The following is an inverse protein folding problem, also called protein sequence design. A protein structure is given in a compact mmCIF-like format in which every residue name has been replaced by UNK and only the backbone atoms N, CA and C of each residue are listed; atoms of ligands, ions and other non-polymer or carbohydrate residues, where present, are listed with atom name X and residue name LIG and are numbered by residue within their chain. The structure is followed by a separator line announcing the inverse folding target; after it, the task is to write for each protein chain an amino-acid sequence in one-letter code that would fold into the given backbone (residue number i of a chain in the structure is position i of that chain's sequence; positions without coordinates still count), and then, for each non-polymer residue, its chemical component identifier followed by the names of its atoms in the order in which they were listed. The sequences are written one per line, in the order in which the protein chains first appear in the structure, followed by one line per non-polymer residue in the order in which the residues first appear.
data_IF_794346535534
#
_entry.id   IF_794346535534
#
_cell.length_a   1.000
_cell.length_b   1.000
_cell.length_c   1.000
_cell.angle_alpha   90.00
_cell.angle_beta   90.00
_cell.angle_gamma   90.00
#
_symmetry.space_group_name_H-M   'P 1'
#
loop_
_entity.id
_entity.type
_entity.pdbx_description
1 polymer ?
#
# COMPACT_ATOMS: atom_id res chain seq x y z
N UNK A 1 24.84 11.02 -37.38
CA UNK A 1 24.34 10.54 -35.78
C UNK A 1 24.02 11.29 -35.31
N UNK A 2 22.50 11.35 -35.32
CA UNK A 2 21.22 11.92 -34.30
C UNK A 2 22.56 11.85 -32.74
N UNK A 3 22.46 12.66 -31.86
CA UNK A 3 22.77 12.73 -30.81
C UNK A 3 21.64 12.06 -29.98
N UNK A 4 21.34 10.76 -29.78
CA UNK A 4 20.28 10.42 -29.02
C UNK A 4 20.36 11.14 -27.44
N UNK A 5 18.90 12.51 -27.76
CA UNK A 5 18.84 12.58 -26.02
C UNK A 5 18.70 12.09 -25.09
N UNK A 6 19.63 11.79 -23.86
CA UNK A 6 19.36 11.14 -22.78
C UNK A 6 17.72 11.11 -22.65
N UNK A 7 17.07 9.84 -21.99
CA UNK A 7 16.26 9.66 -21.38
C UNK A 7 15.37 10.79 -20.49
N UNK A 8 13.76 10.71 -20.33
CA UNK A 8 13.76 11.93 -19.11
C UNK A 8 13.84 11.14 -17.85
N UNK A 9 13.55 9.65 -17.94
CA UNK A 9 14.03 9.31 -16.50
C UNK A 9 15.02 7.57 -16.91
N UNK A 10 15.64 7.65 -16.42
CA UNK A 10 16.08 6.33 -15.65
C UNK A 10 16.39 6.05 -14.31
N UNK A 11 15.52 5.30 -13.74
CA UNK A 11 15.78 4.83 -12.41
C UNK A 11 16.33 3.15 -12.49
N UNK A 12 17.06 2.43 -11.67
CA UNK A 12 17.32 1.39 -11.13
C UNK A 12 17.30 0.25 -10.43
N UNK A 13 16.69 -0.93 -9.94
CA UNK A 13 16.43 -1.48 -8.47
C UNK A 13 16.90 -3.02 -8.88
N UNK A 14 17.88 -3.44 -7.31
CA UNK A 14 18.29 -4.96 -7.51
C UNK A 14 17.02 -5.78 -7.42
N UNK A 15 16.51 -5.28 -6.62
CA UNK A 15 14.72 -5.79 -5.82
C UNK A 15 13.28 -4.89 -6.21
N UNK A 16 12.84 -5.62 -7.11
CA UNK A 16 11.30 -4.39 -7.65
C UNK A 16 10.09 -5.27 -6.43
N UNK A 17 9.92 -5.90 -5.78
CA UNK A 17 8.93 -6.42 -4.97
C UNK A 17 8.97 -5.48 -3.94
N UNK A 18 9.68 -4.52 -3.42
CA UNK A 18 9.30 -3.37 -2.47
C UNK A 18 8.31 -2.30 -3.05
N UNK A 19 9.14 -1.91 -5.00
CA UNK A 19 7.94 -0.72 -5.14
C UNK A 19 6.94 -1.81 -5.72
N UNK A 20 6.78 -2.68 -6.56
CA UNK A 20 5.67 -3.64 -6.46
C UNK A 20 4.40 -3.88 -5.52
N UNK A 21 4.90 -3.66 -4.24
CA UNK A 21 3.66 -3.87 -3.20
C UNK A 21 3.52 -2.27 -2.97
N UNK A 22 4.42 -1.28 -3.04
CA UNK A 22 3.55 -0.41 -2.87
C UNK A 22 2.64 0.02 -4.19
N UNK A 23 2.89 -0.46 -5.16
CA UNK A 23 1.89 0.27 -6.52
C UNK A 23 0.48 -0.55 -6.02
N UNK A 24 0.88 -2.05 -5.09
CA UNK A 24 -0.06 -2.51 -5.36
C UNK A 24 -1.12 -2.05 -4.49
N UNK A 25 -0.48 -1.70 -3.52
CA UNK A 25 -1.20 -0.88 -2.20
C UNK A 25 -2.06 0.39 -2.89
N UNK A 26 -2.20 0.88 -3.61
CA UNK A 26 -2.78 1.88 -4.39
C UNK A 26 -3.58 1.28 -5.00
N UNK A 27 -3.48 -0.11 -5.95
CA UNK A 27 -4.14 -0.30 -6.96
C UNK A 27 -5.58 -0.28 -7.01
N UNK A 28 -6.36 0.79 -7.42
CA UNK A 28 -7.91 0.51 -7.90
C UNK A 28 -8.48 -0.16 -8.84
N UNK A 29 -8.95 -1.30 -8.94
CA UNK A 29 -9.26 -2.15 -10.72
C UNK A 29 -9.82 -1.10 -11.63
N UNK A 30 -8.99 -1.34 -12.62
CA UNK A 30 -9.16 -0.51 -13.90
C UNK A 30 -9.27 1.20 -14.13
N UNK A 31 -8.51 1.40 -13.08
CA UNK A 31 -8.15 3.04 -13.41
C UNK A 31 -6.71 3.12 -13.53
N UNK A 32 -6.76 4.34 -14.31
CA UNK A 32 -5.20 4.43 -15.12
C UNK A 32 -4.37 5.51 -13.66
N UNK A 33 -3.22 5.01 -13.53
CA UNK A 33 -2.36 5.91 -12.49
C UNK A 33 -1.60 6.92 -13.35
N UNK A 34 -2.13 7.98 -12.59
CA UNK A 34 -0.69 9.34 -13.06
C UNK A 34 0.47 9.68 -12.03
N UNK A 35 1.59 9.66 -12.99
CA UNK A 35 2.78 9.49 -12.56
C UNK A 35 3.77 10.47 -12.61
N UNK A 36 4.13 11.00 -11.60
CA UNK A 36 4.59 12.54 -11.54
C UNK A 36 5.97 12.21 -11.10
N UNK A 37 6.89 12.29 -12.14
CA UNK A 37 8.56 12.10 -11.83
C UNK A 37 9.40 14.05 -11.48
N UNK A 38 9.64 13.19 -10.40
CA UNK A 38 10.09 14.71 -9.54
C UNK A 38 11.65 14.50 -9.41
N UNK A 39 12.62 15.28 -8.61
CA UNK A 39 13.88 15.02 -8.15
C UNK A 39 14.02 14.26 -7.13
N UNK A 40 12.81 14.91 -6.40
CA UNK A 40 13.03 13.90 -5.25
C UNK A 40 12.42 12.42 -4.56
N UNK A 41 11.81 11.90 -6.30
CA UNK A 41 10.99 10.60 -6.67
C UNK A 41 9.74 10.60 -7.35
N UNK A 42 9.05 9.37 -7.32
CA UNK A 42 7.89 9.10 -7.75
C UNK A 42 6.65 9.16 -6.90
N UNK A 43 5.76 10.16 -7.92
CA UNK A 43 4.09 10.02 -7.12
C UNK A 43 3.51 9.41 -8.31
N UNK A 44 3.14 8.30 -7.74
CA UNK A 44 1.60 7.99 -8.25
C UNK A 44 0.77 7.35 -7.58
N UNK A 45 -0.50 8.92 -8.54
CA UNK A 45 -2.02 8.84 -8.10
C UNK A 45 -2.88 8.59 -8.53
N UNK A 46 -3.95 7.61 -8.06
CA UNK A 46 -4.96 7.49 -8.44
C UNK A 46 -6.28 7.89 -8.23
N UNK A 47 -7.01 7.85 -8.63
CA UNK A 47 -8.79 8.51 -8.40
C UNK A 47 -9.84 7.34 -8.69
N UNK A 48 -10.93 7.19 -7.45
CA UNK A 48 -11.99 6.64 -8.21
C UNK A 48 -13.31 7.50 -7.90
N UNK A 49 -13.80 7.51 -8.84
CA UNK A 49 -15.53 8.31 -8.61
C UNK A 49 -15.41 9.45 -7.42
N UNK A 50 -14.70 10.34 -8.46
CA UNK A 50 -13.92 11.83 -7.67
C UNK A 50 -14.16 12.20 -5.92
N UNK A 51 -14.36 11.04 -5.48
CA UNK A 51 -14.54 10.94 -3.68
C UNK A 51 -13.80 10.21 -2.89
N UNK A 52 -12.66 9.75 -3.90
CA UNK A 52 -11.07 9.16 -3.11
C UNK A 52 -10.30 9.14 -4.23
N UNK A 53 -9.14 9.59 -3.63
CA UNK A 53 -7.77 9.86 -4.59
C UNK A 53 -6.76 8.47 -3.34
N UNK A 54 -5.81 7.54 -4.29
CA UNK A 54 -4.69 7.71 -3.59
C UNK A 54 -3.21 7.75 -3.91
N UNK A 55 -2.37 7.84 -3.19
CA UNK A 55 -1.28 8.75 -3.29
C UNK A 55 -0.77 7.69 -2.68
N UNK A 56 0.93 7.19 -3.89
CA UNK A 56 2.18 6.30 -3.32
C UNK A 56 3.26 7.50 -3.72
N UNK A 57 4.13 7.60 -2.48
CA UNK A 57 4.83 8.76 -2.76
C UNK A 57 6.13 7.87 -2.26
N UNK A 58 7.09 7.46 -3.19
CA UNK A 58 8.35 6.78 -3.69
C UNK A 58 9.52 7.59 -4.04
N UNK A 59 10.44 7.87 -2.64
CA UNK A 59 11.46 9.11 -2.57
C UNK A 59 12.47 8.18 -3.29
N UNK A 60 13.47 8.73 -3.88
CA UNK A 60 14.65 8.47 -5.14
C UNK A 60 15.34 7.81 -4.12
N UNK A 61 15.33 7.19 -3.02
CA UNK A 61 16.61 6.62 -2.00
C UNK A 61 16.11 5.53 -2.15
N UNK A 62 15.11 5.22 -3.00
CA UNK A 62 14.68 3.70 -2.84
C UNK A 62 15.26 2.42 -4.06
N UNK A 63 15.45 3.60 -5.02
CA UNK A 63 16.09 3.49 -6.46
C UNK A 63 17.67 2.93 -5.91
N UNK A 64 18.64 2.08 -6.86
CA UNK A 64 19.65 1.99 -6.53
C UNK A 64 20.56 3.04 -7.48
N UNK A 65 19.64 3.77 -8.62
CA UNK A 65 19.80 4.66 -9.75
C UNK A 65 18.38 5.53 -9.71
N UNK A 66 18.80 6.63 -9.53
CA UNK A 66 17.39 7.55 -10.15
C UNK A 66 18.03 9.04 -10.93
N UNK A 67 17.68 9.22 -11.81
CA UNK A 67 17.93 10.07 -12.99
C UNK A 67 16.67 10.49 -13.58
N UNK A 68 16.50 12.44 -13.30
CA UNK A 68 15.48 12.90 -13.71
C UNK A 68 15.99 14.09 -14.61
N UNK A 69 15.84 13.97 -16.00
CA UNK A 69 16.08 15.12 -16.78
C UNK A 69 14.63 15.83 -16.99
N UNK A 70 14.83 17.41 -16.60
CA UNK A 70 13.90 18.21 -16.32
C UNK A 70 13.26 18.45 -18.07
N UNK A 71 12.41 18.79 -18.20
CA UNK A 71 11.62 18.83 -19.69
C UNK A 71 11.81 20.48 -19.91
N UNK A 72 12.41 21.37 -18.39
CA UNK A 72 11.69 22.59 -18.33
C UNK A 72 13.23 23.12 -18.10
N UNK A 73 14.51 22.63 -18.31
CA UNK A 73 15.70 23.18 -18.21
C UNK A 73 15.65 24.72 -19.44
N UNK A 74 15.34 24.46 -20.34
CA UNK A 74 15.25 25.69 -21.16
C UNK A 74 15.05 27.18 -20.49
N UNK A 75 14.53 26.95 -19.60
CA UNK A 75 13.99 28.53 -18.83
C UNK A 75 14.40 28.90 -17.95
N UNK A 76 15.90 28.76 -17.75
CA UNK A 76 16.32 28.48 -16.19
C UNK A 76 16.54 29.70 -16.08
N UNK A 77 16.29 31.43 -16.57
CA UNK A 77 16.55 32.41 -16.36
C UNK A 77 15.34 33.48 -15.40
N UNK A 78 14.29 32.30 -15.13
CA UNK A 78 13.33 33.13 -14.16
C UNK A 78 12.78 32.31 -12.84
N UNK A 79 13.27 32.52 -11.88
CA UNK A 79 12.13 31.42 -10.63
C UNK A 79 13.17 30.98 -9.34
N UNK A 80 14.53 31.75 -8.89
CA UNK A 80 14.71 30.71 -7.63
C UNK A 80 13.28 31.41 -6.28
N UNK A 81 12.43 30.38 -6.21
CA UNK A 81 11.63 30.29 -5.53
C UNK A 81 11.22 28.99 -5.41
N UNK A 82 10.44 28.37 -4.09
CA UNK A 82 10.51 27.26 -2.91
C UNK A 82 8.91 26.76 -3.99
N UNK A 83 8.45 27.24 -4.65
CA UNK A 83 7.13 26.98 -5.83
C UNK A 83 7.85 26.36 -7.08
N UNK A 84 8.75 26.23 -7.48
CA UNK A 84 9.48 26.62 -8.56
C UNK A 84 9.97 25.05 -8.88
N UNK A 85 10.11 24.40 -7.57
CA UNK A 85 10.33 22.43 -7.60
C UNK A 85 8.56 22.24 -8.30
N UNK A 86 7.99 22.55 -7.87
CA UNK A 86 6.62 21.85 -7.96
C UNK A 86 6.11 22.18 -9.55
N UNK A 87 6.70 22.75 -9.96
CA UNK A 87 6.33 23.10 -11.51
C UNK A 87 7.47 22.77 -12.39
N UNK A 88 8.29 22.13 -11.74
CA UNK A 88 9.50 21.27 -12.53
C UNK A 88 9.37 19.29 -12.56
N UNK A 89 8.19 19.23 -13.10
CA UNK A 89 7.72 17.71 -13.38
C UNK A 89 7.29 17.51 -14.25
N UNK A 90 7.35 16.17 -14.62
CA UNK A 90 6.70 15.12 -15.73
C UNK A 90 5.64 14.54 -15.49
N UNK A 91 4.81 14.12 -15.96
CA UNK A 91 3.35 13.62 -15.81
C UNK A 91 3.15 12.83 -17.17
N UNK A 92 2.71 11.63 -16.87
CA UNK A 92 1.81 10.79 -17.50
C UNK A 92 1.03 9.71 -16.83
N UNK A 93 0.27 9.33 -17.87
CA UNK A 93 -0.60 8.14 -17.55
C UNK A 93 -0.28 6.71 -18.06
N UNK A 94 -0.45 5.59 -16.87
CA UNK A 94 -0.29 4.95 -17.57
C UNK A 94 -1.52 4.04 -16.72
N UNK A 95 -1.44 2.37 -17.42
CA UNK A 95 -2.55 1.43 -16.88
C UNK A 95 -1.67 0.84 -15.93
N UNK A 96 -2.47 0.99 -14.60
CA UNK A 96 -1.61 0.69 -13.35
C UNK A 96 -1.32 -1.14 -13.54
N UNK A 97 -2.92 -1.57 -13.45
CA UNK A 97 -2.77 -2.83 -13.45
C UNK A 97 -1.58 -3.78 -14.89
N UNK A 98 -1.41 -3.36 -15.71
CA UNK A 98 -0.54 -3.64 -16.72
C UNK A 98 1.12 -3.32 -16.11
N UNK A 99 1.06 -2.05 -15.56
CA UNK A 99 2.84 -1.55 -14.66
C UNK A 99 2.84 -2.67 -14.20
N UNK A 100 1.95 -3.69 -12.70
CA UNK A 100 1.92 -4.30 -11.91
C UNK A 100 2.20 -5.78 -12.21
N UNK A 101 1.43 -5.59 -13.35
CA UNK A 101 1.73 -7.80 -14.10
C UNK A 101 3.16 -7.61 -15.18
N UNK A 102 3.57 -6.24 -15.91
CA UNK A 102 4.46 -6.45 -15.63
C UNK A 102 5.31 -6.50 -15.19
N UNK A 103 5.85 -6.07 -14.29
CA UNK A 103 6.90 -6.31 -12.58
C UNK A 103 6.57 -7.77 -12.11
N UNK A 104 5.54 -8.26 -11.99
CA UNK A 104 5.07 -9.41 -11.63
C UNK A 104 5.38 -10.39 -12.63
N UNK A 105 6.23 -10.16 -13.60
CA UNK A 105 6.08 -11.49 -14.80
C UNK A 105 7.11 -12.79 -14.46
N UNK A 106 8.00 -12.69 -13.95
CA UNK A 106 8.32 -13.96 -13.39
C UNK A 106 7.86 -14.34 -11.58
N UNK A 107 6.68 -13.77 -11.47
CA UNK A 107 5.90 -14.25 -10.35
C UNK A 107 6.32 -14.06 -8.73
N UNK A 108 7.65 -13.40 -8.91
CA UNK A 108 8.85 -12.51 -7.76
C UNK A 108 8.09 -11.52 -7.15
N UNK A 109 7.31 -10.78 -7.67
CA UNK A 109 6.87 -9.44 -7.97
C UNK A 109 5.97 -9.51 -6.76
N UNK A 110 5.04 -10.55 -6.27
CA UNK A 110 3.80 -10.97 -5.59
C UNK A 110 4.29 -10.72 -4.24
N UNK A 111 3.04 -10.58 -3.64
CA UNK A 111 3.11 -10.71 -2.08
C UNK A 111 3.57 -12.03 -1.46
N UNK A 112 4.62 -11.63 -0.75
CA UNK A 112 5.58 -13.59 0.15
C UNK A 112 3.89 -14.00 0.79
N UNK A 113 3.41 -15.04 0.04
CA UNK A 113 2.59 -15.69 0.74
C UNK A 113 3.75 -16.44 1.99
N UNK A 114 3.79 -16.21 2.48
CA UNK A 114 4.22 -18.00 3.83
C UNK A 114 3.26 -18.82 3.54
N UNK A 115 3.30 -19.96 2.67
CA UNK A 115 2.79 -20.91 2.72
C UNK A 115 1.13 -21.27 3.22
N UNK A 116 0.62 -21.86 1.58
CA UNK A 116 -0.41 -22.85 1.58
C UNK A 116 0.24 -23.33 0.40
N UNK A 117 0.47 -25.07 0.64
CA UNK A 117 0.38 -25.70 -0.88
C UNK A 117 -1.01 -25.96 -1.28
N UNK A 118 -1.08 -25.36 -2.46
CA UNK A 118 -2.18 -25.67 -3.62
C UNK A 118 -1.77 -26.15 -4.54
N UNK A 119 -2.28 -27.51 -4.78
CA UNK A 119 -2.10 -28.36 -6.20
C UNK A 119 -2.77 -27.36 -6.87
N UNK A 120 -1.24 -27.55 -8.00
CA UNK A 120 -1.16 -27.19 -9.24
C UNK A 120 -0.76 -28.03 -10.34
N UNK A 121 -1.90 -28.35 -11.19
CA UNK A 121 -2.29 -29.58 -11.75
C UNK A 121 -0.79 -29.56 -13.03
N UNK A 122 0.25 -30.22 -12.91
CA UNK A 122 0.66 -30.52 -14.11
C UNK A 122 0.52 -32.04 -14.67
N UNK A 123 -0.71 -32.11 -15.83
CA UNK A 123 -1.12 -33.29 -16.05
C UNK A 123 0.22 -33.53 -17.58
N UNK A 124 0.98 -34.60 -17.05
CA UNK A 124 2.07 -34.97 -17.45
C UNK A 124 1.22 -36.46 -18.45
N UNK A 125 1.58 -36.59 -19.77
CA UNK A 125 0.75 -37.64 -20.14
C UNK A 125 2.18 -38.91 -19.95
N UNK A 126 1.43 -40.04 -19.63
CA UNK A 126 1.53 -41.09 -19.33
C UNK A 126 1.59 -42.27 -20.62
N UNK A 127 2.61 -42.78 -21.32
CA UNK A 127 2.82 -43.74 -21.98
C UNK A 127 2.84 -44.88 -21.43
N UNK A 128 1.61 -45.59 -21.78
CA UNK A 128 1.18 -47.37 -20.99
C UNK A 128 2.52 -48.44 -21.84
N UNK A 129 3.10 -48.79 -20.97
CA UNK A 129 4.21 -49.77 -21.17
C UNK A 129 4.05 -50.78 -19.87
N UNK A 130 4.02 -51.78 -19.88
CA UNK A 130 4.00 -53.28 -19.45
C UNK A 130 5.20 -53.68 -18.19
N UNK A 131 4.53 -54.49 -17.79
CA UNK A 131 5.37 -55.68 -16.64
C UNK A 131 5.99 -55.08 -15.49
N UNK A 132 5.94 -55.40 -14.28
CA UNK A 132 5.70 -56.96 -14.03
C UNK A 132 6.12 -57.57 -12.93
N UNK A 133 5.30 -57.85 -11.70
CA UNK A 133 5.63 -59.20 -10.57
C UNK A 133 6.93 -58.74 -9.65
N UNK A 134 6.86 -58.59 -8.41
CA UNK A 134 6.65 -59.31 -7.44
C UNK A 134 6.76 -59.57 -6.05
N UNK A 135 6.10 -60.37 -5.08
CA UNK A 135 5.60 -60.67 -3.61
C UNK A 135 6.80 -60.92 -3.07
N UNK A 136 7.39 -60.37 -1.97
CA UNK A 136 7.52 -61.25 -0.73
C UNK A 136 7.67 -60.04 0.66
N UNK A 137 6.85 -60.63 1.47
CA UNK A 137 6.75 -60.02 2.90
C UNK A 137 7.92 -60.48 3.81
N UNK A 138 8.32 -59.92 5.11
CA UNK A 138 8.12 -60.14 6.39
C UNK A 138 8.70 -59.16 7.50
N UNK A 139 7.85 -59.70 9.05
CA UNK A 139 8.02 -58.70 9.88
C UNK A 139 8.73 -58.08 10.49
N UNK A 140 8.54 -56.79 11.00
CA UNK A 140 9.17 -56.69 12.39
C UNK A 140 8.68 -55.59 13.14
N UNK A 141 7.60 -55.44 14.31
CA UNK A 141 7.17 -54.60 15.13
C UNK A 141 8.14 -54.09 16.16
N UNK A 142 8.53 -53.15 15.44
CA UNK A 142 9.66 -51.85 16.54
C UNK A 142 9.18 -50.27 16.61
N UNK A 143 8.20 -50.05 17.29
CA UNK A 143 7.90 -49.18 17.76
C UNK A 143 8.55 -47.84 17.31
N UNK A 144 7.39 -47.39 16.36
CA UNK A 144 7.70 -45.85 15.59
C UNK A 144 7.44 -44.72 16.68
N UNK A 145 9.25 -44.29 17.18
CA UNK A 145 9.15 -42.86 17.61
C UNK A 145 9.08 -41.88 16.52
N UNK A 146 8.15 -41.44 16.46
CA UNK A 146 8.70 -40.61 15.05
C UNK A 146 9.58 -39.51 14.96
N UNK A 147 10.60 -40.03 14.09
CA UNK A 147 11.38 -38.88 13.70
C UNK A 147 10.60 -37.94 13.05
N UNK A 148 10.41 -36.79 13.27
CA UNK A 148 9.92 -35.11 13.07
C UNK A 148 10.92 -35.25 11.76
N UNK A 149 10.50 -35.52 10.70
CA UNK A 149 11.37 -35.28 9.34
C UNK A 149 11.49 -33.43 9.39
N UNK A 150 12.78 -32.77 9.71
CA UNK A 150 12.82 -31.37 9.91
C UNK A 150 12.42 -31.30 8.37
N UNK A 151 11.61 -30.04 7.90
CA UNK A 151 11.43 -29.70 6.96
C UNK A 151 13.12 -29.31 6.35
N UNK A 152 13.73 -29.68 5.30
CA UNK A 152 15.03 -29.03 4.74
C UNK A 152 14.38 -27.96 4.38
N UNK A 153 14.76 -26.90 5.50
CA UNK A 153 14.81 -25.40 5.38
C UNK A 153 15.79 -25.33 3.53
N UNK A 154 15.11 -25.09 2.93
CA UNK A 154 15.40 -24.61 1.38
C UNK A 154 15.86 -23.28 1.77
N UNK A 155 16.89 -23.32 2.85
CA UNK A 155 17.41 -21.67 1.94
C UNK A 155 18.23 -21.90 0.79
N UNK A 156 16.71 -21.39 -0.21
CA UNK A 156 17.05 -21.21 -1.33
C UNK A 156 17.33 -19.55 -1.57
N UNK A 157 18.47 -19.46 -2.06
CA UNK A 157 19.32 -18.26 -2.02
C UNK A 157 17.98 -17.26 -2.82
N UNK A 158 17.42 -15.81 -2.12
CA UNK A 158 16.78 -15.62 -2.42
C UNK A 158 16.72 -14.80 -3.85
N UNK A 159 15.71 -15.07 -5.08
CA UNK A 159 16.21 -14.58 -5.78
C UNK A 159 15.39 -13.06 -6.03
N UNK A 160 16.28 -12.43 -5.96
CA UNK A 160 16.04 -10.95 -6.40
C UNK A 160 15.92 -10.52 -7.93
N UNK A 161 14.51 -10.09 -8.25
CA UNK A 161 14.47 -9.20 -9.50
C UNK A 161 14.63 -8.38 -9.65
N UNK A 162 15.78 -7.76 -10.41
CA UNK A 162 15.88 -6.98 -10.57
C UNK A 162 15.24 -5.75 -11.75
N UNK A 163 14.79 -4.56 -11.81
CA UNK A 163 14.41 -3.77 -12.68
C UNK A 163 15.13 -2.79 -13.11
N UNK A 164 15.36 -2.33 -14.37
CA UNK A 164 15.65 -0.91 -15.21
C UNK A 164 14.33 -0.52 -15.80
N UNK A 165 13.79 0.97 -15.73
CA UNK A 165 12.87 1.36 -15.69
C UNK A 165 13.11 2.80 -16.79
N UNK A 166 12.68 2.98 -17.84
CA UNK A 166 13.28 4.24 -18.63
C UNK A 166 11.92 4.73 -19.01
N UNK A 167 12.00 6.06 -19.72
CA UNK A 167 11.21 7.13 -20.12
C UNK A 167 11.85 8.06 -20.88
N UNK A 168 11.29 7.64 -22.27
CA UNK A 168 12.10 9.25 -22.82
C UNK A 168 11.68 10.12 -22.68
N UNK A 169 10.25 10.07 -22.72
CA UNK A 169 9.33 11.65 -22.36
C UNK A 169 8.08 11.73 -23.19
N UNK A 170 7.46 13.13 -23.55
CA UNK A 170 6.19 12.75 -24.22
C UNK A 170 6.00 12.03 -25.89
N UNK A 171 5.01 10.95 -25.48
CA UNK A 171 4.64 10.34 -26.75
C UNK A 171 5.45 9.12 -26.79
N UNK A 172 6.32 8.85 -25.93
CA UNK A 172 7.26 7.39 -25.36
C UNK A 172 5.99 6.90 -24.60
N UNK A 173 6.85 5.02 -24.66
CA UNK A 173 6.07 4.21 -23.75
C UNK A 173 7.26 4.06 -22.86
N UNK A 174 6.91 3.80 -21.51
CA UNK A 174 7.76 3.57 -20.33
C UNK A 174 8.41 1.71 -20.29
N UNK A 175 9.39 2.15 -20.43
CA UNK A 175 10.13 0.51 -20.60
C UNK A 175 10.52 0.11 -19.33
N UNK A 176 10.58 -0.94 -19.58
CA UNK A 176 10.85 -1.64 -17.84
C UNK A 176 11.63 -3.14 -18.82
N UNK A 177 12.57 -2.76 -18.03
CA UNK A 177 13.57 -3.93 -18.10
C UNK A 177 14.23 -5.32 -17.10
N UNK A 178 13.41 -6.01 -16.62
CA UNK A 178 13.10 -7.05 -15.76
C UNK A 178 14.07 -8.28 -16.27
N UNK A 179 14.84 -8.30 -15.01
CA UNK A 179 16.06 -9.70 -14.78
C UNK A 179 15.78 -10.59 -13.50
N UNK A 180 15.65 -11.95 -13.68
CA UNK A 180 15.36 -12.65 -12.43
C UNK A 180 16.80 -12.53 -11.48
N UNK A 181 17.81 -13.21 -12.06
CA UNK A 181 19.17 -12.90 -11.93
C UNK A 181 20.58 -12.58 -12.54
N UNK A 182 21.38 -12.06 -12.14
CA UNK A 182 22.46 -11.48 -13.49
C UNK A 182 23.14 -12.25 -14.82
N UNK A 183 22.58 -13.81 -14.43
CA UNK A 183 22.36 -15.26 -15.69
C UNK A 183 21.26 -14.97 -16.22
N UNK A 184 19.88 -14.82 -15.66
CA UNK A 184 18.97 -15.03 -16.13
C UNK A 184 17.98 -14.73 -17.13
N UNK A 185 16.66 -15.41 -17.40
CA UNK A 185 16.19 -14.38 -18.30
C UNK A 185 15.74 -13.18 -18.12
N UNK A 186 15.50 -12.36 -19.16
CA UNK A 186 15.47 -10.85 -19.20
C UNK A 186 14.12 -10.58 -19.70
N UNK A 187 12.91 -9.73 -19.78
CA UNK A 187 11.81 -8.88 -20.42
C UNK A 187 12.16 -7.92 -20.55
N UNK A 188 12.15 -7.79 -21.54
CA UNK A 188 11.60 -5.60 -21.50
C UNK A 188 10.13 -5.93 -22.03
N UNK A 189 9.43 -4.79 -21.19
CA UNK A 189 7.93 -4.65 -21.45
C UNK A 189 7.75 -2.84 -21.82
N UNK A 190 7.27 -2.58 -22.85
CA UNK A 190 6.96 -1.36 -23.40
C UNK A 190 5.22 -1.02 -23.29
N UNK A 191 4.90 -0.43 -21.78
CA UNK A 191 3.70 0.56 -21.44
C UNK A 191 3.20 1.53 -21.92
N UNK A 192 2.51 1.56 -22.95
CA UNK A 192 2.08 2.93 -23.31
C UNK A 192 1.40 3.75 -22.45
N UNK A 193 1.90 4.85 -22.90
CA UNK A 193 1.82 6.05 -21.91
C UNK A 193 0.43 6.80 -22.57
N UNK A 194 -0.17 7.48 -21.44
CA UNK A 194 -1.12 8.91 -22.10
C UNK A 194 -1.18 10.18 -21.44
N UNK A 195 -1.57 10.89 -21.97
CA UNK A 195 -1.74 12.53 -21.30
C UNK A 195 -2.28 12.52 -20.49
N UNK A 196 -1.92 13.56 -19.36
CA UNK A 196 -2.55 13.03 -17.88
C UNK A 196 -4.14 14.13 -18.18
N UNK A 197 -5.21 13.07 -17.43
CA UNK A 197 -6.19 14.07 -17.00
C UNK A 197 -6.52 14.60 -15.90
N UNK A 198 -6.78 15.89 -15.83
CA UNK A 198 -7.64 16.51 -14.69
C UNK A 198 -7.46 15.45 -13.55
N UNK A 199 -6.67 15.30 -12.23
CA UNK A 199 -7.57 15.23 -11.05
C UNK A 199 -8.06 15.53 -10.10
N UNK A 200 -9.23 14.87 -9.36
CA UNK A 200 -9.44 15.49 -8.28
C UNK A 200 -8.30 16.12 -7.55
N UNK A 201 -8.45 16.86 -6.62
CA UNK A 201 -6.94 17.51 -5.58
C UNK A 201 -7.74 17.80 -4.01
N UNK A 202 -7.55 16.86 -3.21
CA UNK A 202 -8.05 15.98 -2.39
C UNK A 202 -7.01 17.09 -1.04
N UNK A 203 -6.79 18.13 -0.86
CA UNK A 203 -5.99 18.76 -0.21
C UNK A 203 -6.15 18.53 1.33
N UNK A 204 -5.39 17.78 2.13
CA UNK A 204 -5.71 17.62 3.78
C UNK A 204 -5.08 18.89 4.41
N UNK A 205 -5.75 19.54 4.87
CA UNK A 205 -5.13 20.72 5.55
C UNK A 205 -5.19 20.90 7.34
N UNK A 206 -3.68 20.69 7.36
CA UNK A 206 -3.63 20.19 8.77
C UNK A 206 -3.73 20.98 9.98
N UNK A 207 -4.18 22.24 9.51
CA UNK A 207 -4.24 23.26 10.49
C UNK A 207 -6.10 23.32 10.69
N UNK A 208 -6.54 22.89 10.07
CA UNK A 208 -8.25 22.14 10.19
C UNK A 208 -8.31 21.14 10.56
N UNK A 209 -7.04 20.40 11.26
CA UNK A 209 -6.91 18.88 11.77
C UNK A 209 -8.30 18.76 12.98
N UNK A 210 -8.97 17.71 12.78
CA UNK A 210 -9.69 18.06 14.93
C UNK A 210 -9.36 16.50 14.99
N UNK A 211 -8.78 15.18 14.46
CA UNK A 211 -8.79 14.18 14.51
C UNK A 211 -7.20 13.77 14.31
N UNK A 212 -6.88 13.28 15.21
CA UNK A 212 -5.17 12.24 14.56
C UNK A 212 -5.12 11.65 15.49
N UNK A 213 -4.58 9.89 14.60
CA UNK A 213 -4.63 8.76 15.60
C UNK A 213 -3.39 8.00 14.92
N UNK A 214 -2.50 7.88 15.48
CA UNK A 214 -1.33 7.05 15.04
C UNK A 214 -1.45 5.28 15.58
N UNK A 215 -1.77 4.72 15.05
CA UNK A 215 -1.66 3.20 15.39
C UNK A 215 -0.96 1.99 14.12
N UNK A 216 -0.69 0.88 15.21
CA UNK A 216 0.01 -0.12 14.30
C UNK A 216 -0.92 -0.77 12.98
N UNK A 217 -0.66 -0.62 11.71
CA UNK A 217 -1.40 -0.84 10.58
C UNK A 217 -1.83 -2.20 10.70
N UNK A 218 -1.14 -3.21 11.23
CA UNK A 218 -1.78 -4.35 11.38
C UNK A 218 -3.19 -4.60 12.02
N UNK A 219 -3.26 -3.73 13.04
CA UNK A 219 -4.80 -3.85 14.47
C UNK A 219 -5.85 -3.11 12.94
N UNK A 220 -5.48 -1.93 12.28
CA UNK A 220 -6.48 -1.46 11.67
C UNK A 220 -6.71 -2.07 10.59
N UNK A 221 -5.43 -2.68 9.93
CA UNK A 221 -6.18 -4.29 8.68
C UNK A 221 -7.13 -5.70 8.97
N UNK A 222 -6.71 -5.64 10.71
CA UNK A 222 -7.45 -6.96 11.29
C UNK A 222 -8.84 -6.68 11.61
N UNK A 223 -9.18 -5.48 11.94
CA UNK A 223 -10.28 -4.44 12.41
C UNK A 223 -11.25 -4.59 10.72
N UNK A 224 -10.47 -3.68 9.85
CA UNK A 224 -11.43 -3.85 8.80
C UNK A 224 -11.84 -5.29 8.16
N UNK A 225 -10.78 -5.82 8.17
CA UNK A 225 -11.00 -7.74 7.74
C UNK A 225 -12.35 -8.53 8.22
N UNK A 226 -12.50 -7.95 9.47
CA UNK A 226 -13.45 -8.67 10.19
C UNK A 226 -14.77 -8.29 9.93
N UNK A 227 -14.98 -6.98 9.53
CA UNK A 227 -15.96 -6.22 8.66
C UNK A 227 -16.88 -7.13 7.05
N UNK A 228 -17.73 -7.17 7.53
CA UNK A 228 -18.58 -8.19 6.05
C UNK A 228 -18.84 -7.07 4.94
N UNK A 229 -17.98 -8.00 3.74
CA UNK A 229 -17.97 -6.59 2.76
C UNK A 229 -18.99 -6.41 2.17
N UNK A 230 -20.54 -6.93 2.67
CA UNK A 230 -21.77 -6.35 1.93
C UNK A 230 -22.43 -4.85 2.66
N UNK A 231 -21.30 -4.29 3.73
CA UNK A 231 -21.43 -3.18 4.56
C UNK A 231 -21.51 -2.08 3.34
N UNK A 232 -22.48 -1.07 3.41
CA UNK A 232 -22.49 -0.16 2.61
C UNK A 232 -21.39 1.55 2.96
N UNK A 233 -21.36 1.47 4.27
CA UNK A 233 -20.66 2.34 4.96
C UNK A 233 -19.83 2.24 6.39
N UNK A 234 -19.34 2.84 6.28
CA UNK A 234 -17.69 2.79 7.43
C UNK A 234 -17.74 4.26 8.43
N UNK A 235 -18.67 4.23 9.75
CA UNK A 235 -18.47 5.57 10.32
C UNK A 235 -17.25 5.50 11.43
N UNK A 236 -16.71 6.35 11.35
CA UNK A 236 -15.64 6.59 12.46
C UNK A 236 -16.50 7.84 13.63
N UNK A 237 -16.33 7.61 15.17
CA UNK A 237 -17.24 8.20 15.93
C UNK A 237 -15.67 8.10 16.96
N UNK A 238 -15.35 9.40 17.18
CA UNK A 238 -14.29 9.58 18.13
C UNK A 238 -14.84 10.51 19.15
N UNK A 239 -14.33 10.62 20.27
CA UNK A 239 -14.65 11.67 21.52
C UNK A 239 -12.93 12.06 22.07
N UNK A 240 -13.22 13.54 22.63
CA UNK A 240 -11.92 14.05 23.14
C UNK A 240 -11.52 13.00 24.79
N UNK A 241 -10.61 12.76 25.44
CA UNK A 241 -10.63 11.75 27.29
C UNK A 241 -10.86 12.95 27.68
N UNK A 242 -11.76 12.60 28.21
CA UNK A 242 -12.37 12.55 29.24
C UNK A 242 -11.69 13.58 30.47
N UNK A 243 -11.37 14.91 30.57
CA UNK A 243 -10.73 15.35 31.90
C UNK A 243 -11.61 15.02 32.76
N UNK A 244 -10.55 14.33 33.44
CA UNK A 244 -11.73 13.61 35.11
C UNK A 244 -11.21 14.65 36.53
N UNK A 245 -11.16 15.85 36.21
CA UNK A 245 -11.24 17.26 36.71
C UNK A 245 -12.57 17.33 37.73
N UNK A 246 -12.68 16.22 38.55
CA UNK A 246 -14.04 16.58 39.61
C UNK A 246 -13.37 15.37 40.51
N UNK A 247 -12.67 15.92 41.79
CA UNK A 247 -12.00 14.94 43.08
C UNK A 247 -13.06 14.87 43.99
N UNK A 248 -14.30 15.45 43.61
CA UNK A 248 -14.70 16.08 45.04
C UNK A 248 -16.27 15.54 45.40
N UNK A 249 -16.50 14.02 44.42
CA UNK A 249 -17.88 13.28 45.27
C UNK A 249 -17.75 11.81 44.75
N UNK A 250 -16.89 11.48 45.82
CA UNK A 250 -17.21 9.91 46.41
C UNK A 250 -18.64 9.36 46.70
N UNK A 251 -18.81 9.08 45.29
CA UNK A 251 -20.15 8.11 44.88
C UNK A 251 -20.01 7.29 43.65
N UNK A 252 -19.08 6.41 43.43
CA UNK A 252 -18.92 5.62 41.93
C UNK A 252 -21.04 5.58 41.82
N UNK A 253 -20.99 6.21 40.81
CA UNK A 253 -22.29 6.17 39.65
C UNK A 253 -21.73 4.89 39.37
N UNK A 254 -21.92 3.46 39.61
CA UNK A 254 -21.59 2.02 38.53
C UNK A 254 -22.35 1.81 37.62
N UNK A 255 -22.27 2.87 36.51
CA UNK A 255 -23.09 2.84 35.53
C UNK A 255 -23.22 4.00 34.28
N UNK A 256 -22.19 5.05 34.25
CA UNK A 256 -22.25 5.80 33.05
C UNK A 256 -20.85 5.35 32.36
N UNK A 257 -21.30 4.73 31.37
CA UNK A 257 -20.36 4.00 30.59
C UNK A 257 -19.51 5.36 30.06
N UNK A 258 -18.48 5.18 30.39
CA UNK A 258 -17.41 6.03 29.52
C UNK A 258 -17.49 5.96 27.80
N UNK A 259 -17.93 7.11 27.05
CA UNK A 259 -17.82 7.15 25.80
C UNK A 259 -16.48 6.48 25.10
N UNK A 260 -16.60 5.69 24.35
CA UNK A 260 -14.77 5.44 23.52
C UNK A 260 -14.43 6.55 23.12
N UNK A 261 -13.02 6.24 22.89
CA UNK A 261 -12.63 7.30 22.49
C UNK A 261 -12.05 7.21 20.98
N UNK A 262 -12.17 5.85 20.41
CA UNK A 262 -12.74 5.76 19.06
C UNK A 262 -13.87 4.59 19.29
N UNK A 263 -14.64 4.54 17.85
CA UNK A 263 -15.87 3.53 17.60
C UNK A 263 -15.51 3.50 16.30
N UNK A 264 -15.51 2.15 15.73
CA UNK A 264 -15.89 2.07 14.40
C UNK A 264 -16.68 1.46 14.28
N UNK A 265 -17.89 2.05 13.53
CA UNK A 265 -18.64 1.56 13.28
C UNK A 265 -19.49 0.54 11.43
N UNK A 266 -19.72 -0.14 11.21
CA UNK A 266 -19.90 -0.59 10.26
C UNK A 266 -21.72 -0.79 9.95
N UNK A 267 -22.40 -0.21 8.82
CA UNK A 267 -24.00 -0.42 8.64
C UNK A 267 -23.65 -1.40 7.27
N UNK A 268 -24.91 -2.12 6.87
CA UNK A 268 -25.27 -2.43 5.65
C UNK A 268 -26.96 -3.00 6.10
N UNK A 269 -27.25 -3.50 5.28
CA UNK A 269 -28.92 -3.88 4.90
C UNK A 269 -29.25 -4.64 6.48
N UNK A 270 -28.46 -5.84 6.71
CA UNK A 270 -28.40 -6.72 7.27
C UNK A 270 -28.20 -6.39 8.88
N UNK A 271 -27.88 -5.00 9.36
CA UNK A 271 -28.00 -4.44 10.64
C UNK A 271 -26.54 -3.80 10.69
N UNK A 272 -25.64 -3.98 11.90
CA UNK A 272 -24.74 -2.50 12.32
C UNK A 272 -23.52 -3.52 12.94
N UNK A 273 -22.58 -3.23 12.56
CA UNK A 273 -21.27 -4.13 13.40
C UNK A 273 -20.91 -2.89 14.24
N UNK A 274 -20.38 -2.83 15.60
CA UNK A 274 -19.98 -1.46 16.33
C UNK A 274 -18.88 -2.19 17.34
N UNK A 275 -17.26 -1.73 16.76
CA UNK A 275 -16.19 -2.02 17.70
C UNK A 275 -16.11 -0.69 18.23
N UNK A 276 -15.78 -1.00 19.14
CA UNK A 276 -15.28 0.15 20.39
C UNK A 276 -14.30 0.19 21.33
N UNK A 277 -13.25 0.97 20.69
CA UNK A 277 -11.96 1.44 20.87
C UNK A 277 -10.93 1.57 22.33
N UNK A 278 -10.74 1.45 23.60
CA UNK A 278 -10.30 2.37 24.49
C UNK A 278 -9.11 3.01 23.97
N UNK A 279 -8.74 3.97 25.07
CA UNK A 279 -6.97 4.50 25.09
C UNK A 279 -6.12 3.61 25.48
N UNK A 280 -6.22 2.43 24.68
CA UNK A 280 -5.02 1.83 24.84
C UNK A 280 -3.75 2.01 24.41
N UNK A 281 -2.57 2.00 24.90
CA UNK A 281 -1.16 2.22 24.18
C UNK A 281 -0.63 1.58 23.80
N UNK A 282 -1.06 -0.10 23.90
CA UNK A 282 -0.73 -1.39 23.37
C UNK A 282 -0.98 -0.88 21.37
N UNK A 283 -1.92 -0.54 21.44
CA UNK A 283 -2.75 -0.18 20.07
C UNK A 283 -2.82 1.31 19.80
N UNK A 284 -2.89 2.26 20.48
CA UNK A 284 -3.05 3.90 19.47
C UNK A 284 -1.29 4.28 20.56
N UNK A 285 -0.85 4.31 19.37
CA UNK A 285 0.56 5.43 19.64
C UNK A 285 0.23 6.68 20.26
N UNK A 286 -0.63 7.24 19.31
CA UNK A 286 -0.86 8.44 19.66
C UNK A 286 -2.58 9.07 19.56
N UNK A 287 -3.39 9.81 20.34
CA UNK A 287 -4.62 10.22 20.54
C UNK A 287 -4.85 11.64 20.59
N UNK A 288 -5.37 12.23 19.43
CA UNK A 288 -5.72 13.64 19.47
C UNK A 288 -6.68 14.43 19.03
N UNK A 289 -7.71 14.31 19.58
CA UNK A 289 -8.91 14.91 19.17
C UNK A 289 -9.67 16.38 20.17
N UNK A 290 -9.91 17.08 19.37
CA UNK A 290 -10.63 18.29 19.63
C UNK A 290 -11.90 18.37 20.22
N UNK A 291 -12.43 17.46 19.34
CA UNK A 291 -14.23 17.41 19.48
C UNK A 291 -14.37 16.12 19.38
N UNK A 292 -15.98 16.09 19.66
CA UNK A 292 -16.46 14.43 19.54
C UNK A 292 -17.05 14.69 17.91
N UNK A 293 -16.81 13.97 17.09
CA UNK A 293 -16.96 13.28 15.57
C UNK A 293 -17.68 12.33 15.55
N UNK A 294 -18.38 12.16 14.10
CA UNK A 294 -18.95 11.29 13.72
C UNK A 294 -19.03 11.32 12.16
N UNK A 295 -18.59 10.81 11.18
CA UNK A 295 -18.10 10.83 9.97
C UNK A 295 -18.56 9.51 9.78
N UNK A 296 -18.97 9.29 8.21
CA UNK A 296 -19.31 8.04 7.82
C UNK A 296 -18.53 8.21 6.21
N UNK A 297 -18.19 7.10 5.66
CA UNK A 297 -17.42 7.19 4.55
C UNK A 297 -18.03 5.52 3.64
N UNK A 298 -18.09 5.56 2.18
CA UNK A 298 -18.28 4.63 1.56
C UNK A 298 -17.45 3.62 1.94
N UNK A 299 -18.20 2.06 2.30
CA UNK A 299 -16.96 1.22 3.41
C UNK A 299 -16.03 0.62 1.85
N UNK A 300 -16.93 0.34 0.74
CA UNK A 300 -16.23 -0.40 -0.49
C UNK A 300 -14.44 0.89 -0.77
N UNK A 301 -14.89 2.13 -0.35
CA UNK A 301 -13.52 2.61 -0.80
C UNK A 301 -12.42 2.67 0.65
N UNK A 302 -12.72 2.55 1.80
CA UNK A 302 -12.24 2.43 3.15
C UNK A 302 -11.30 0.83 2.78
N UNK A 303 -12.30 -0.01 2.28
CA UNK A 303 -12.23 -1.35 2.25
C UNK A 303 -10.61 -1.67 1.11
N UNK A 304 -10.50 -0.85 0.24
CA UNK A 304 -9.32 -0.54 -0.58
C UNK A 304 -7.89 -0.54 0.00
N UNK A 305 -8.24 0.33 1.24
CA UNK A 305 -6.91 0.26 1.91
C UNK A 305 -6.06 -0.58 2.37
N UNK A 306 -6.95 -2.06 2.61
CA UNK A 306 -6.41 -3.13 2.80
C UNK A 306 -5.13 -3.53 2.36
N UNK A 307 -5.19 -3.52 0.89
CA UNK A 307 -4.01 -3.76 0.07
C UNK A 307 -2.48 -3.01 0.21
N UNK A 308 -2.71 -1.79 0.97
CA UNK A 308 -1.71 -0.81 1.55
C UNK A 308 -1.28 -1.54 3.15
N UNK A 309 -2.47 -1.54 4.11
CA UNK A 309 -2.44 -2.44 5.31
C UNK A 309 -1.74 -3.80 5.16
N UNK A 310 -1.57 -4.25 4.52
CA UNK A 310 -1.20 -5.95 4.50
C UNK A 310 0.64 -5.41 4.81
N UNK A 311 0.93 -4.02 4.03
CA UNK A 311 2.48 -4.35 4.18
C UNK A 311 2.94 -3.19 4.90
N UNK A 312 2.09 -2.30 5.17
CA UNK A 312 2.81 -0.83 5.86
C UNK A 312 2.74 -1.62 7.25
N UNK A 313 3.72 -0.33 8.00
CA UNK A 313 4.02 -0.75 9.29
C UNK A 313 2.99 0.11 10.83
N UNK A 314 3.08 1.45 10.35
CA UNK A 314 2.24 2.31 10.65
C UNK A 314 1.02 3.16 9.92
N UNK A 315 -0.62 3.41 10.60
CA UNK A 315 -1.20 3.67 10.14
C UNK A 315 -1.09 5.41 10.63
N UNK A 316 -1.33 6.49 9.93
CA UNK A 316 -2.05 7.82 10.60
C UNK A 316 -3.22 8.16 9.86
N UNK A 317 -4.35 8.15 10.87
CA UNK A 317 -5.52 8.51 10.62
C UNK A 317 -6.17 10.07 10.66
N UNK A 318 -6.57 10.39 10.19
CA UNK A 318 -6.49 12.20 10.42
C UNK A 318 -8.12 12.77 9.88
N UNK A 319 -8.71 13.08 10.22
CA UNK A 319 -9.95 13.82 10.04
C UNK A 319 -10.19 15.45 10.29
N UNK A 320 -10.35 16.42 9.06
CA UNK A 320 -10.78 17.44 9.47
C UNK A 320 -12.01 17.85 10.00
N UNK A 321 -12.34 19.33 9.69
CA UNK A 321 -13.51 19.59 10.43
C UNK A 321 -14.60 19.40 9.35
N UNK A 322 -14.58 19.39 8.13
CA UNK A 322 -15.62 19.17 7.16
C UNK A 322 -15.85 17.59 6.85
N UNK A 323 -14.95 16.74 7.61
CA UNK A 323 -14.76 15.13 7.24
C UNK A 323 -14.16 14.67 6.71
N UNK A 324 -13.04 15.42 5.55
CA UNK A 324 -11.92 14.56 4.59
C UNK A 324 -11.50 13.62 5.58
N UNK A 325 -11.34 12.66 5.38
CA UNK A 325 -10.53 11.66 6.01
C UNK A 325 -8.77 11.59 5.23
N UNK A 326 -8.17 11.36 5.94
CA UNK A 326 -6.99 11.14 5.40
C UNK A 326 -5.72 10.04 5.77
N UNK A 327 -6.07 8.87 5.50
CA UNK A 327 -5.21 7.37 5.87
C UNK A 327 -3.93 7.55 5.18
N UNK A 328 -2.87 7.77 6.13
CA UNK A 328 -1.33 7.85 5.74
C UNK A 328 -0.47 6.43 6.00
N UNK A 329 0.12 5.83 4.71
CA UNK A 329 0.33 4.30 5.66
C UNK A 329 1.76 4.26 5.22
N UNK A 330 2.72 4.28 6.37
CA UNK A 330 4.04 4.09 6.32
C UNK A 330 4.80 2.90 5.93
N UNK A 331 5.53 2.82 4.81
CA UNK A 331 5.54 1.42 4.03
C UNK A 331 7.25 1.39 5.04
N UNK A 332 7.61 -0.06 4.85
CA UNK A 332 8.62 -0.48 5.17
C UNK A 332 9.93 -0.19 4.82
N UNK A 333 10.94 0.55 4.82
CA UNK A 333 12.22 0.72 4.15
C UNK A 333 12.88 -0.53 3.53
N UNK A 334 13.45 -0.59 2.32
CA UNK A 334 14.19 -1.84 2.03
C UNK A 334 15.05 -2.08 2.40
N UNK A 335 15.70 -0.42 2.42
CA UNK A 335 17.59 -0.24 2.80
C UNK A 335 17.89 -0.10 4.07
N UNK A 336 18.18 -1.36 5.05
CA UNK A 336 18.26 -0.89 6.59
C UNK A 336 18.94 0.18 6.88
N UNK A 337 18.46 0.91 8.19
CA UNK A 337 18.80 2.23 8.40
C UNK A 337 20.38 2.28 8.94
N UNK A 338 20.73 3.75 8.15
CA UNK A 338 21.90 3.69 8.29
C UNK A 338 22.31 4.59 9.76
N UNK A 339 23.66 4.46 9.68
CA UNK A 339 23.35 5.45 10.99
C UNK A 339 22.93 6.75 11.60
N UNK A 340 22.34 7.19 10.40
CA UNK A 340 21.49 8.54 10.67
C UNK A 340 20.39 8.62 10.52
N UNK A 341 19.59 7.42 10.88
CA UNK A 341 18.80 7.13 11.30
C UNK A 341 17.24 7.55 10.55
N UNK A 342 17.04 7.59 9.35
CA UNK A 342 16.11 7.76 8.17
C UNK A 342 16.36 6.69 7.49
N UNK A 343 16.19 5.94 6.96
CA UNK A 343 15.75 4.89 6.08
C UNK A 343 14.92 5.52 5.15
N UNK A 344 15.58 5.36 3.54
CA UNK A 344 14.44 5.33 2.24
C UNK A 344 13.08 5.50 2.70
N UNK A 345 12.05 6.20 3.13
CA UNK A 345 10.35 5.98 3.52
C UNK A 345 10.10 5.85 2.19
N UNK A 346 8.82 5.31 2.31
CA UNK A 346 7.94 5.21 1.08
C UNK A 346 6.44 5.61 2.01
N UNK A 347 5.36 6.18 1.20
CA UNK A 347 4.06 6.55 2.46
C UNK A 347 3.04 6.09 0.89
N UNK A 348 1.95 5.67 1.71
CA UNK A 348 0.38 5.68 0.47
C UNK A 348 0.11 6.62 1.53
N UNK A 349 -0.80 7.81 0.77
CA UNK A 349 -1.95 8.64 1.28
C UNK A 349 -3.36 7.90 1.04
N UNK A 350 -4.18 8.25 1.22
CA UNK A 350 -5.57 7.89 0.61
C UNK A 350 -6.39 9.37 1.64
N UNK A 351 -7.24 9.85 0.45
CA UNK A 351 -8.03 11.28 1.03
C UNK A 351 -9.53 10.61 0.45
N UNK A 352 -10.34 10.38 1.00
CA UNK A 352 -11.89 10.24 1.02
C UNK A 352 -12.94 11.41 1.48
N UNK A 353 -13.88 11.43 0.34
CA UNK A 353 -15.06 12.18 1.09
C UNK A 353 -15.37 11.87 1.90
N UNK A 354 -16.27 12.35 3.11
CA UNK A 354 -17.46 11.78 3.97
C UNK A 354 -18.66 12.00 3.09
N UNK A 355 -19.49 10.93 3.43
CA UNK A 355 -20.94 10.64 2.91
C UNK A 355 -21.45 12.16 3.16
N UNK A 356 -22.29 12.07 2.75
CA UNK A 356 -23.22 13.34 3.38
C UNK A 356 -24.56 12.84 4.09
N UNK A 357 -24.17 13.12 5.13
CA UNK A 357 -25.45 12.39 6.44
C UNK A 357 -26.86 12.77 5.58
N UNK A 358 -27.78 12.06 5.41
CA UNK A 358 -29.36 12.29 5.14
C UNK A 358 -30.11 13.02 6.48
N UNK A 359 -30.04 14.31 5.57
CA UNK A 359 -30.78 15.25 6.42
C UNK A 359 -32.43 13.93 7.00
N UNK A 360 -32.49 13.42 7.53
CA UNK A 360 -33.48 12.48 7.98
C UNK A 360 -34.38 14.06 8.54
#
# INVERSE_FOLDING_TARGET
MSEEQPPILTASMHDLRHFATILRGINFNNVRATVTILHRGLLVKVEEARTITATAFIFSDIFDEYIYHSENQQNDNLMESSQGELLDNTMFEVSLNTLIDCLNIFGTGGPTSSGTGGSGGNKRWRKQGEGSDNESGEENEARGRGRRIEPISTTGSEKHTGMHMTYAGGGYPLTLLIAEDASGPTTTCEISTYEPEPQLDLDFDNDRMILKIILKSSWFRDALSELDPSCDKLTFVSNPPEMTNNPRNGKQRKGSATKPILRIKAGGNFGTTEMDYPNDRDVLESFECTRSISFSYRFTHIAKTLRALQSSTKTSLRIDDEGLLSLQFMMPSPKARGPEGEGAQAFIDFHCLPLDEDVV
#
